data_IF_002595248017
#
_entry.id   IF_002595248017
#
_cell.length_a   1.000
_cell.length_b   1.000
_cell.length_c   1.000
_cell.angle_alpha   90.00
_cell.angle_beta   90.00
_cell.angle_gamma   90.00
#
_symmetry.space_group_name_H-M   'P 1'
#
loop_
_entity.id
_entity.type
_entity.pdbx_description
1 polymer ?
#
# COMPACT_ATOMS: atom_id res chain seq x y z
N UNK A 1 0.91 8.17 -23.19
CA UNK A 1 -0.43 9.42 -23.30
C UNK A 1 0.50 10.64 -22.55
N UNK A 2 0.71 12.21 -23.37
CA UNK A 2 1.09 13.30 -22.34
C UNK A 2 0.05 13.32 -21.66
N UNK A 3 0.64 13.75 -20.59
CA UNK A 3 0.19 14.02 -18.96
C UNK A 3 0.29 15.63 -19.19
N UNK A 4 -0.99 15.97 -19.71
CA UNK A 4 -0.80 17.85 -20.01
C UNK A 4 -0.44 18.51 -18.79
N UNK A 5 -1.09 18.21 -17.44
CA UNK A 5 -1.45 18.62 -16.14
C UNK A 5 0.62 18.44 -15.78
N UNK A 6 1.31 17.73 -16.25
CA UNK A 6 2.50 17.91 -16.04
C UNK A 6 3.68 18.73 -16.49
N UNK A 7 2.81 19.01 -17.35
CA UNK A 7 4.07 20.09 -18.33
C UNK A 7 3.99 21.22 -17.45
N UNK A 8 3.23 21.96 -16.47
CA UNK A 8 3.43 23.21 -16.10
C UNK A 8 4.18 22.95 -14.59
N UNK A 9 4.64 21.89 -14.02
CA UNK A 9 5.82 21.75 -13.13
C UNK A 9 7.28 21.78 -13.78
N UNK A 10 7.60 22.82 -12.94
CA UNK A 10 9.16 22.31 -13.24
C UNK A 10 9.93 21.20 -12.89
N UNK A 11 11.11 21.08 -13.02
CA UNK A 11 12.14 19.62 -13.11
C UNK A 11 11.71 19.12 -11.85
N UNK A 12 11.88 20.18 -10.62
CA UNK A 12 11.94 19.81 -9.25
C UNK A 12 10.70 19.85 -8.69
N UNK A 13 9.68 20.36 -9.22
CA UNK A 13 8.76 20.27 -8.73
C UNK A 13 7.84 18.88 -9.35
N UNK A 14 8.54 18.12 -10.21
CA UNK A 14 7.89 17.01 -10.99
C UNK A 14 8.77 16.13 -10.05
N UNK A 15 10.24 15.65 -9.59
CA UNK A 15 10.62 15.18 -8.90
C UNK A 15 9.63 14.91 -7.81
N UNK A 16 9.38 15.79 -7.09
CA UNK A 16 8.89 15.93 -5.86
C UNK A 16 7.59 15.80 -5.62
N UNK A 17 7.00 15.90 -6.73
CA UNK A 17 5.54 15.43 -6.91
C UNK A 17 5.22 13.97 -7.46
N UNK A 18 6.73 13.18 -8.29
CA UNK A 18 6.81 11.63 -8.03
C UNK A 18 7.12 11.03 -6.93
N UNK A 19 8.00 11.98 -5.92
CA UNK A 19 8.37 11.56 -4.69
C UNK A 19 7.31 11.17 -3.93
N UNK A 20 6.64 12.08 -3.74
CA UNK A 20 5.42 12.29 -3.04
C UNK A 20 4.28 11.15 -3.30
N UNK A 21 4.22 10.70 -4.56
CA UNK A 21 2.97 9.72 -5.16
C UNK A 21 4.00 8.31 -4.49
N UNK A 22 4.95 8.03 -4.50
CA UNK A 22 6.03 6.95 -3.70
C UNK A 22 5.59 6.60 -2.79
N UNK A 23 6.07 7.43 -2.05
CA UNK A 23 5.95 7.30 -0.68
C UNK A 23 4.22 7.40 -0.06
N UNK A 24 3.05 8.20 -0.83
CA UNK A 24 2.09 7.78 -0.58
C UNK A 24 1.79 6.09 -0.88
N UNK A 25 2.07 5.58 -2.20
CA UNK A 25 1.76 4.37 -2.75
C UNK A 25 2.47 3.12 -1.48
N UNK A 26 3.44 3.66 -0.88
CA UNK A 26 4.20 2.83 -0.12
C UNK A 26 3.00 2.85 1.14
N UNK A 27 2.45 3.85 1.50
CA UNK A 27 1.64 3.81 2.68
C UNK A 27 0.03 2.38 2.27
N UNK A 28 -0.17 2.90 1.19
CA UNK A 28 -1.52 2.18 0.87
C UNK A 28 -1.14 0.65 0.48
N UNK A 29 0.08 0.13 0.18
CA UNK A 29 0.87 -0.71 -0.18
C UNK A 29 0.88 -1.36 1.44
N UNK A 30 1.04 -0.80 2.45
CA UNK A 30 1.21 -1.40 4.01
C UNK A 30 0.12 -1.55 4.83
N UNK A 31 -0.85 -0.49 4.19
CA UNK A 31 -2.23 -1.13 4.84
C UNK A 31 -2.79 -1.76 4.30
N UNK A 32 -3.11 -2.33 2.72
CA UNK A 32 -3.48 -3.65 2.28
C UNK A 32 -2.48 -5.09 2.63
N UNK A 33 -1.22 -4.85 2.58
CA UNK A 33 -1.06 -6.01 3.75
C UNK A 33 -1.57 -6.30 5.35
N UNK A 34 -1.69 -5.27 5.79
CA UNK A 34 -2.67 -5.09 7.24
C UNK A 34 -4.07 -6.24 6.86
N UNK A 35 -4.60 -5.59 6.12
CA UNK A 35 -5.91 -6.05 5.37
C UNK A 35 -5.72 -7.25 4.87
N UNK A 36 -4.85 -8.14 4.24
CA UNK A 36 -4.94 -9.16 3.94
C UNK A 36 -4.57 -10.01 5.19
N UNK A 37 -3.90 -10.06 6.10
CA UNK A 37 -3.30 -10.08 6.78
C UNK A 37 -4.74 -10.47 8.37
N UNK A 38 -5.49 -9.60 8.28
CA UNK A 38 -6.26 -9.67 8.94
C UNK A 38 -7.51 -10.49 8.68
N UNK A 39 -7.99 -10.30 6.88
CA UNK A 39 -8.66 -11.04 6.56
C UNK A 39 -8.04 -12.97 6.36
N UNK A 40 -6.77 -13.29 6.41
CA UNK A 40 -6.32 -14.53 6.51
C UNK A 40 -6.54 -14.84 7.85
N UNK A 41 -6.00 -14.20 9.23
CA UNK A 41 -6.73 -14.08 10.47
C UNK A 41 -8.28 -15.18 10.53
N UNK A 42 -9.23 -13.62 9.94
CA UNK A 42 -10.49 -13.99 10.33
C UNK A 42 -11.09 -15.43 9.73
N UNK A 43 -10.05 -15.79 8.38
CA UNK A 43 -10.61 -16.95 7.73
C UNK A 43 -9.84 -18.26 8.21
N UNK A 44 -9.20 -18.07 8.55
CA UNK A 44 -8.06 -19.40 9.75
C UNK A 44 -9.45 -19.53 10.90
N UNK A 45 -9.28 -18.51 11.63
CA UNK A 45 -9.81 -18.15 12.96
C UNK A 45 -11.92 -19.15 13.10
N UNK A 46 -12.58 -18.55 11.97
CA UNK A 46 -13.88 -19.02 11.71
C UNK A 46 -13.48 -20.75 11.31
N UNK A 47 -12.74 -21.17 10.54
CA UNK A 47 -12.17 -22.14 10.18
C UNK A 47 -11.78 -23.40 11.49
N UNK A 48 -11.38 -22.75 12.92
CA UNK A 48 -10.68 -23.45 13.92
C UNK A 48 -11.92 -23.28 15.15
N UNK A 49 -11.94 -24.18 15.78
CA UNK A 49 -12.57 -24.20 17.36
C UNK A 49 -11.96 -23.67 17.81
N UNK A 50 -10.69 -23.94 18.05
CA UNK A 50 -9.97 -23.23 19.18
C UNK A 50 -9.14 -21.48 18.17
N UNK A 51 -8.50 -21.12 19.35
CA UNK A 51 -7.78 -19.57 19.39
C UNK A 51 -6.77 -20.35 18.36
N UNK A 52 -6.07 -19.34 17.59
CA UNK A 52 -5.42 -19.40 16.83
C UNK A 52 -3.42 -19.54 17.62
N UNK A 53 -2.88 -20.76 17.63
CA UNK A 53 -1.29 -20.51 17.83
C UNK A 53 -0.61 -19.31 17.37
N UNK A 54 0.02 -19.41 17.79
CA UNK A 54 1.32 -18.10 17.71
C UNK A 54 2.19 -18.57 16.49
N UNK A 55 1.86 -20.19 16.39
CA UNK A 55 3.13 -20.97 15.36
C UNK A 55 1.73 -21.01 14.20
N UNK A 56 0.49 -20.88 14.41
CA UNK A 56 -0.25 -21.12 13.20
C UNK A 56 -0.43 -19.72 12.53
N UNK A 57 -0.76 -18.57 13.33
CA UNK A 57 -0.55 -17.20 12.92
C UNK A 57 0.80 -17.27 12.06
N UNK A 58 2.09 -17.53 12.62
CA UNK A 58 2.79 -17.20 11.98
C UNK A 58 3.11 -18.03 10.14
N UNK A 59 2.66 -19.08 10.33
CA UNK A 59 2.34 -19.89 8.96
C UNK A 59 1.23 -19.17 8.15
N UNK A 60 -0.37 -18.80 8.72
CA UNK A 60 -0.98 -17.57 8.32
C UNK A 60 -0.57 -16.77 7.73
N UNK A 61 0.06 -15.59 8.32
CA UNK A 61 0.76 -14.57 7.96
C UNK A 61 2.18 -14.39 6.79
N UNK A 62 2.84 -15.76 7.15
CA UNK A 62 3.98 -16.12 6.59
C UNK A 62 3.77 -17.13 4.65
N UNK A 63 2.33 -17.20 4.84
CA UNK A 63 1.94 -18.01 3.51
C UNK A 63 1.46 -16.77 2.27
N UNK A 64 1.69 -15.44 2.80
CA UNK A 64 1.28 -14.29 1.31
C UNK A 64 2.37 -14.44 0.28
N UNK A 65 1.81 -15.22 -0.28
CA UNK A 65 2.24 -14.93 -2.21
C UNK A 65 4.05 -15.19 -2.02
N UNK A 66 3.90 -16.39 -2.57
CA UNK A 66 5.52 -17.07 -3.39
C UNK A 66 7.46 -16.47 -2.97
N UNK A 67 7.38 -16.79 -2.34
CA UNK A 67 8.47 -18.17 -2.34
C UNK A 67 9.90 -16.97 -2.87
N UNK A 68 9.91 -16.02 -3.01
CA UNK A 68 10.71 -15.04 -3.05
C UNK A 68 10.86 -14.43 -1.21
N UNK A 69 11.74 -14.17 -1.12
CA UNK A 69 12.07 -13.11 0.32
C UNK A 69 12.34 -11.72 -0.91
N UNK A 70 11.09 -11.54 -0.58
CA UNK A 70 10.67 -9.82 -1.55
C UNK A 70 11.61 -8.96 0.10
N UNK A 71 13.18 -8.82 -0.34
CA UNK A 71 13.21 -7.71 0.48
C UNK A 71 12.98 -6.37 -0.06
N UNK A 72 11.46 -5.89 0.45
CA UNK A 72 11.35 -4.71 0.06
C UNK A 72 11.36 -4.08 1.28
N UNK A 73 12.73 -3.21 1.01
CA UNK A 73 12.87 -2.14 2.07
C UNK A 73 11.49 -1.92 2.96
N UNK A 74 11.51 -1.87 3.86
CA UNK A 74 10.61 -1.44 4.63
C UNK A 74 10.97 0.02 5.29
N UNK A 75 11.05 0.76 4.18
CA UNK A 75 11.29 2.36 5.07
C UNK A 75 10.01 2.85 5.42
N UNK A 76 9.64 1.76 6.76
CA UNK A 76 8.89 2.65 7.73
C UNK A 76 9.59 3.83 7.87
N UNK A 77 9.28 5.28 7.33
CA UNK A 77 9.89 6.21 7.70
C UNK A 77 8.62 6.76 8.50
N UNK A 78 8.40 6.46 9.76
CA UNK A 78 7.79 6.70 11.13
C UNK A 78 7.92 8.62 11.16
N UNK A 79 8.10 9.29 10.49
CA UNK A 79 8.01 10.52 11.12
C UNK A 79 7.19 11.59 10.78
N UNK A 80 6.05 11.67 10.46
CA UNK A 80 4.32 12.35 10.20
C UNK A 80 3.35 10.74 10.28
N UNK A 81 2.57 11.53 11.40
CA UNK A 81 1.55 10.73 11.60
C UNK A 81 0.91 9.88 10.72
N UNK A 82 0.36 8.80 10.16
CA UNK A 82 0.03 7.98 8.60
C UNK A 82 -1.75 9.41 9.12
N UNK A 83 -1.83 9.62 7.79
CA UNK A 83 -3.20 9.84 7.79
C UNK A 83 -3.94 9.36 8.10
N UNK A 84 -5.18 9.24 9.05
CA UNK A 84 -6.32 8.31 9.20
C UNK A 84 -7.03 7.86 8.00
N UNK A 85 -6.65 7.19 7.28
CA UNK A 85 -7.98 6.16 5.98
C UNK A 85 -8.89 5.99 7.25
N UNK A 86 -9.66 6.45 7.30
CA UNK A 86 -10.67 7.00 8.60
C UNK A 86 -11.61 5.32 8.23
N UNK A 87 -11.86 5.32 6.87
CA UNK A 87 -12.07 3.33 7.00
C UNK A 87 -11.51 2.16 7.68
N UNK A 88 -10.54 2.22 7.68
CA UNK A 88 -9.54 1.32 8.62
C UNK A 88 -9.44 1.71 10.15
N UNK A 89 -9.30 3.05 10.47
CA UNK A 89 -9.23 3.06 11.97
C UNK A 89 -10.62 2.96 12.73
N UNK A 90 -11.64 2.72 11.89
CA UNK A 90 -12.63 1.79 12.78
C UNK A 90 -12.81 0.61 12.56
N UNK A 91 -12.19 -0.39 11.36
CA UNK A 91 -12.58 -1.97 11.58
C UNK A 91 -11.62 -2.25 12.19
N UNK A 92 -10.44 -2.20 12.82
CA UNK A 92 -9.09 -2.41 13.45
C UNK A 92 -9.25 -2.47 15.20
N UNK A 93 -10.73 -1.58 15.49
CA UNK A 93 -11.12 -1.34 16.97
C UNK A 93 -12.79 -2.35 16.90
N UNK A 94 -12.95 -3.19 16.42
CA UNK A 94 -13.95 -3.95 16.45
C UNK A 94 -13.56 -5.82 16.86
N UNK A 95 -13.33 -5.87 18.09
CA UNK A 95 -13.37 -6.98 18.42
C UNK A 95 -14.59 -8.10 18.03
N UNK A 96 -13.91 -9.03 16.95
CA UNK A 96 -14.90 -10.10 16.54
C UNK A 96 -14.69 -11.27 17.13
N UNK A 97 -15.90 -12.26 17.68
CA UNK A 97 -16.00 -13.23 18.00
C UNK A 97 -15.78 -14.15 17.37
N UNK A 98 -14.65 -15.04 17.03
CA UNK A 98 -14.45 -15.94 15.84
C UNK A 98 -15.58 -17.03 15.78
N UNK A 99 -16.41 -16.97 16.79
CA UNK A 99 -17.62 -18.37 16.80
C UNK A 99 -18.96 -17.30 16.51
N UNK A 100 -19.03 -16.48 16.46
CA UNK A 100 -20.22 -15.55 16.02
C UNK A 100 -19.82 -15.72 14.10
N UNK A 101 -20.50 -16.72 13.44
CA UNK A 101 -20.37 -17.10 11.61
C UNK A 101 -20.86 -15.61 11.57
N UNK A 102 -22.15 -14.54 11.91
CA UNK A 102 -22.65 -13.41 11.24
C UNK A 102 -21.63 -12.27 11.51
N UNK A 103 -21.01 -12.21 12.65
CA UNK A 103 -20.20 -11.14 12.98
C UNK A 103 -18.70 -11.31 12.18
N UNK A 104 -18.18 -12.08 11.93
CA UNK A 104 -17.11 -12.94 11.17
C UNK A 104 -17.17 -12.26 9.40
N UNK A 105 -18.76 -12.79 9.05
CA UNK A 105 -18.76 -12.59 7.66
C UNK A 105 -19.23 -11.05 7.33
N UNK A 106 -19.53 -10.67 8.23
CA UNK A 106 -19.89 -9.23 8.68
C UNK A 106 -18.80 -8.13 8.16
N UNK A 107 -17.61 -8.67 9.32
CA UNK A 107 -16.01 -7.73 9.25
C UNK A 107 -15.28 -8.41 7.88
N UNK A 108 -15.38 -9.42 7.78
CA UNK A 108 -14.74 -10.28 6.63
C UNK A 108 -14.97 -9.48 4.90
N UNK A 109 -16.41 -9.00 4.82
CA UNK A 109 -17.03 -8.04 3.56
C UNK A 109 -16.19 -6.78 4.04
N UNK A 110 -16.90 -5.68 5.07
CA UNK A 110 -15.62 -4.57 5.83
C UNK A 110 -14.76 -4.70 5.07
N UNK A 111 -13.82 -5.82 5.51
CA UNK A 111 -12.17 -6.04 4.91
C UNK A 111 -12.04 -5.94 3.49
N UNK A 112 -13.10 -6.87 2.80
CA UNK A 112 -12.83 -6.91 1.68
C UNK A 112 -13.47 -5.77 1.04
N UNK A 113 -13.92 -4.98 0.99
CA UNK A 113 -14.40 -3.76 0.43
C UNK A 113 -13.46 -2.58 0.43
N UNK A 114 -12.58 -2.77 1.78
CA UNK A 114 -11.56 -1.87 2.26
C UNK A 114 -10.07 -2.27 1.22
N UNK A 115 -9.74 -3.72 0.90
CA UNK A 115 -8.95 -4.35 0.40
C UNK A 115 -9.20 -3.98 -1.68
N UNK A 116 -10.17 -3.95 -1.93
CA UNK A 116 -11.00 -3.50 -3.32
C UNK A 116 -10.56 -1.98 -3.48
N UNK A 117 -11.10 -0.95 -2.81
CA UNK A 117 -10.42 0.52 -2.39
C UNK A 117 -9.20 0.64 -2.36
N UNK A 118 -8.30 0.31 -1.38
CA UNK A 118 -7.09 0.16 -1.27
C UNK A 118 -6.33 -0.22 -2.90
N UNK A 119 -6.90 -1.44 -3.53
CA UNK A 119 -6.05 -2.11 -4.86
C UNK A 119 -6.62 -0.96 -5.90
N UNK A 120 -7.73 -0.48 -5.60
CA UNK A 120 -8.11 0.94 -6.96
C UNK A 120 -7.28 1.93 -6.66
N UNK A 121 -7.01 2.70 -5.62
CA UNK A 121 -6.78 3.57 -5.30
C UNK A 121 -4.83 3.14 -5.36
N UNK A 122 -4.38 2.17 -5.34
CA UNK A 122 -3.29 1.76 -5.88
C UNK A 122 -2.45 2.09 -7.16
N UNK A 123 -3.45 1.11 -7.89
CA UNK A 123 -3.99 1.29 -9.24
C UNK A 123 -3.49 2.75 -9.91
N UNK A 124 -4.50 3.44 -9.62
CA UNK A 124 -4.17 5.08 -9.59
C UNK A 124 -3.25 5.88 -9.23
N UNK A 125 -2.53 5.51 -8.11
CA UNK A 125 -0.99 6.29 -8.26
C UNK A 125 -0.23 5.62 -9.01
N UNK A 126 0.47 4.16 -8.81
CA UNK A 126 0.91 3.94 -10.45
C UNK A 126 0.78 4.30 -11.45
N UNK A 127 -0.21 4.56 -12.36
CA UNK A 127 -0.23 5.15 -12.91
C UNK A 127 0.19 6.46 -13.15
N UNK A 128 -0.06 7.22 -11.93
CA UNK A 128 0.27 8.91 -12.11
C UNK A 128 2.23 8.69 -12.17
N UNK A 129 2.24 7.65 -11.10
CA UNK A 129 4.00 7.43 -11.28
C UNK A 129 4.75 7.26 -12.29
N UNK A 130 3.58 5.99 -13.22
CA UNK A 130 4.17 5.94 -14.16
C UNK A 130 4.17 7.16 -15.24
N UNK A 131 3.43 8.05 -15.55
CA UNK A 131 3.36 9.11 -16.03
C UNK A 131 4.74 10.20 -16.04
N UNK A 132 4.54 10.58 -13.98
CA UNK A 132 5.78 11.49 -14.15
C UNK A 132 6.68 10.98 -14.11
N UNK A 133 7.26 9.12 -14.02
CA UNK A 133 8.42 8.95 -14.81
C UNK A 133 8.70 9.04 -15.89
N UNK A 134 7.49 8.90 -16.81
CA UNK A 134 7.59 9.01 -18.23
C UNK A 134 8.13 10.73 -18.64
N UNK A 135 7.47 11.72 -17.96
CA UNK A 135 8.04 12.99 -18.52
C UNK A 135 9.58 13.11 -17.67
N UNK A 136 10.06 12.68 -16.40
CA UNK A 136 10.92 12.82 -16.47
C UNK A 136 12.27 12.24 -16.95
N UNK A 137 12.03 11.00 -17.73
CA UNK A 137 12.75 10.31 -18.75
C UNK A 137 12.97 11.59 -20.01
N UNK A 138 11.87 12.37 -20.55
CA UNK A 138 11.50 13.15 -21.52
C UNK A 138 12.62 13.84 -21.77
N UNK A 139 12.35 14.87 -20.02
CA UNK A 139 13.36 16.24 -19.83
C UNK A 139 14.49 15.95 -19.74
N UNK A 140 15.05 14.33 -18.96
CA UNK A 140 16.31 14.27 -18.88
C UNK A 140 16.78 13.83 -20.43
N UNK A 141 16.23 13.47 -21.02
CA UNK A 141 16.55 13.14 -22.65
C UNK A 141 16.92 14.21 -23.29
N UNK A 142 16.35 15.84 -22.83
CA UNK A 142 16.35 16.81 -23.75
C UNK A 142 17.50 17.57 -23.05
N UNK A 143 18.18 17.21 -21.81
CA UNK A 143 18.88 17.69 -21.18
C UNK A 143 19.52 16.98 -19.66
N UNK A 144 20.70 15.96 -20.29
CA UNK A 144 21.60 15.10 -19.76
C UNK A 144 21.84 15.62 -18.14
N UNK A 145 22.23 16.85 -18.24
CA UNK A 145 23.00 17.26 -17.46
C UNK A 145 22.12 17.56 -15.99
N UNK A 146 21.00 17.95 -16.47
CA UNK A 146 20.28 18.18 -15.56
C UNK A 146 19.93 17.16 -14.59
N UNK A 147 20.15 15.20 -14.79
CA UNK A 147 19.99 14.16 -14.19
C UNK A 147 21.12 14.23 -13.11
N UNK A 148 22.28 14.54 -13.53
CA UNK A 148 23.52 14.75 -12.58
C UNK A 148 22.91 15.28 -11.21
N UNK A 149 22.19 16.61 -11.04
CA UNK A 149 21.48 17.52 -10.28
C UNK A 149 21.04 16.83 -9.34
N UNK A 150 20.41 15.66 -9.37
CA UNK A 150 19.82 14.77 -8.58
C UNK A 150 20.89 13.50 -7.56
N UNK A 151 22.29 13.61 -7.73
CA UNK A 151 22.95 13.25 -7.70
C UNK A 151 23.78 14.02 -6.36
N UNK A 152 23.40 15.26 -6.09
CA UNK A 152 24.49 16.10 -5.06
C UNK A 152 25.56 16.72 -5.89
N UNK A 153 25.55 17.98 -6.13
CA UNK A 153 26.85 18.39 -6.40
C UNK A 153 28.00 18.38 -4.99
#
# INVERSE_FOLDING_TARGET
MEAPYLAGLSLDQLRRYRAGLTAEEDRVSYWRRLVHARLDILQEGARSEEVLTVEQLAKVLGDTGAGRVRRVLMSVRPEEPLPDLPVLSTMWVQEVDPHDEEQVEAAMGLLRDAERQLTDYRRALHARIDEATGELIVRYRADPASALTALGA
#
